data_IF_236012730509
#
_entry.id   IF_236012730509
#
_cell.length_a   1.000
_cell.length_b   1.000
_cell.length_c   1.000
_cell.angle_alpha   90.00
_cell.angle_beta   90.00
_cell.angle_gamma   90.00
#
_symmetry.space_group_name_H-M   'P 1'
#
loop_
_entity.id
_entity.type
_entity.pdbx_description
1 polymer ?
#
# COMPACT_ATOMS: atom_id res chain seq x y z
N UNK A 1 1.71 -2.39 -6.86
CA UNK A 1 2.17 -3.95 -7.12
C UNK A 1 1.01 -4.56 -7.12
N UNK A 2 0.74 -6.14 -7.55
CA UNK A 2 -0.13 -6.76 -8.07
C UNK A 2 -1.00 -7.68 -6.27
N UNK A 3 -2.02 -8.04 -5.86
CA UNK A 3 -2.69 -9.05 -5.08
C UNK A 3 -1.95 -10.39 -5.40
N UNK A 4 -1.42 -11.20 -4.89
CA UNK A 4 -1.60 -11.99 -5.11
C UNK A 4 -2.31 -13.05 -5.38
N UNK A 5 -3.89 -12.84 -5.15
CA UNK A 5 -4.68 -13.91 -5.84
C UNK A 5 -5.15 -13.63 -7.09
N UNK A 6 -5.91 -12.22 -6.60
CA UNK A 6 -6.63 -11.59 -7.99
C UNK A 6 -5.61 -11.37 -9.35
N UNK A 7 -4.80 -10.94 -8.88
CA UNK A 7 -3.63 -10.01 -9.93
C UNK A 7 -4.11 -8.48 -9.51
N UNK A 8 -4.85 -7.63 -9.17
CA UNK A 8 -5.06 -6.76 -9.24
C UNK A 8 -4.54 -5.70 -8.10
N UNK A 9 -3.87 -4.67 -8.83
CA UNK A 9 -3.23 -3.55 -8.86
C UNK A 9 -3.42 -3.41 -7.56
N UNK A 10 -3.05 -2.80 -5.98
CA UNK A 10 -2.85 -2.47 -5.13
C UNK A 10 -1.58 -2.20 -4.53
N UNK A 11 -1.80 -0.86 -3.52
CA UNK A 11 -1.07 -0.36 -2.53
C UNK A 11 -0.33 -1.80 -1.54
N UNK A 12 0.87 -1.75 -0.61
CA UNK A 12 1.39 -2.51 0.35
C UNK A 12 0.46 -2.23 1.20
N UNK A 13 -0.19 -3.11 2.20
CA UNK A 13 -0.85 -3.20 3.34
C UNK A 13 -0.59 -4.27 4.01
N UNK A 14 -1.55 -4.05 5.17
CA UNK A 14 -1.15 -5.73 6.67
C UNK A 14 -1.67 -4.69 7.02
N UNK A 15 -1.84 -6.07 8.03
CA UNK A 15 -2.67 -5.75 10.10
C UNK A 15 -1.86 -4.46 10.72
N UNK A 16 -2.30 -3.91 11.65
CA UNK A 16 -1.50 -3.16 13.13
C UNK A 16 -0.49 -4.26 13.44
N UNK A 17 0.74 -3.48 13.06
CA UNK A 17 1.72 -4.71 14.11
C UNK A 17 2.01 -4.04 15.75
N UNK A 18 1.81 -4.80 16.77
CA UNK A 18 2.64 -4.58 17.99
C UNK A 18 3.26 -4.08 18.38
N UNK A 19 3.41 -3.02 18.82
CA UNK A 19 5.03 -2.21 19.14
C UNK A 19 5.34 -1.39 18.45
N UNK A 20 4.14 -1.01 17.46
CA UNK A 20 4.85 -0.41 16.32
C UNK A 20 3.85 0.89 15.64
N UNK A 21 4.51 2.01 15.40
CA UNK A 21 3.48 3.12 15.18
C UNK A 21 3.06 2.24 13.73
N UNK A 22 1.88 3.31 13.55
CA UNK A 22 1.17 2.72 12.11
C UNK A 22 2.00 3.14 10.68
N UNK A 23 3.02 4.13 10.90
CA UNK A 23 3.41 4.23 10.03
C UNK A 23 5.14 3.65 9.87
N UNK A 24 5.14 3.46 11.00
CA UNK A 24 6.41 2.47 10.57
C UNK A 24 5.64 0.81 10.15
N UNK A 25 4.81 0.66 10.70
CA UNK A 25 4.01 -0.67 9.93
C UNK A 25 3.77 -0.33 8.72
N UNK A 26 3.61 0.36 8.10
CA UNK A 26 3.01 0.88 6.81
C UNK A 26 4.29 0.54 5.71
N UNK A 27 5.38 1.43 6.23
CA UNK A 27 6.90 1.45 5.79
C UNK A 27 7.33 -0.24 5.94
N UNK A 28 7.11 -0.90 7.16
CA UNK A 28 7.68 -2.57 6.96
C UNK A 28 7.22 -3.02 6.09
N UNK A 29 5.30 -3.30 5.92
CA UNK A 29 4.69 -3.91 4.86
C UNK A 29 5.01 -3.66 3.04
N UNK A 30 5.80 -2.08 3.34
CA UNK A 30 6.28 -2.05 1.86
C UNK A 30 7.58 -2.43 1.67
N UNK A 31 8.31 -2.37 2.48
CA UNK A 31 9.98 -3.18 2.24
C UNK A 31 9.37 -4.80 2.19
N UNK A 32 8.86 -5.88 2.88
CA UNK A 32 8.06 -7.04 2.62
C UNK A 32 7.77 -7.54 1.15
N UNK A 33 6.69 -6.16 1.33
CA UNK A 33 5.95 -7.36 -0.35
C UNK A 33 6.66 -6.11 -1.21
N UNK A 34 6.80 -5.26 -1.39
CA UNK A 34 7.39 -4.26 -2.95
C UNK A 34 9.15 -4.12 -2.91
N UNK A 35 9.66 -4.76 -1.73
CA UNK A 35 11.45 -3.95 -1.88
C UNK A 35 11.72 -2.24 -1.81
N UNK A 36 11.15 -1.51 -1.00
CA UNK A 36 11.39 -0.37 -0.82
C UNK A 36 11.43 0.64 -0.25
N UNK A 37 12.29 0.70 0.10
CA UNK A 37 13.02 2.00 1.44
C UNK A 37 12.65 3.00 1.21
N UNK A 38 12.22 3.94 2.21
CA UNK A 38 12.54 5.04 1.98
C UNK A 38 12.19 6.44 3.60
N UNK A 39 11.75 7.40 2.91
CA UNK A 39 11.27 7.69 3.94
C UNK A 39 9.75 7.87 3.87
N UNK A 40 9.32 7.92 5.46
CA UNK A 40 7.62 7.60 5.24
C UNK A 40 7.44 8.64 6.28
N UNK A 41 5.90 9.32 5.81
CA UNK A 41 5.43 10.20 6.44
C UNK A 41 4.55 10.09 7.75
N UNK A 42 4.88 10.45 8.99
CA UNK A 42 3.82 10.06 10.17
C UNK A 42 2.77 10.25 9.89
N UNK A 43 2.00 11.22 9.21
CA UNK A 43 0.91 11.48 9.50
C UNK A 43 -0.12 10.98 8.15
N UNK A 44 -0.93 10.14 8.24
CA UNK A 44 -1.87 10.19 7.10
C UNK A 44 -2.10 10.93 5.84
N UNK A 45 -2.13 10.24 4.85
CA UNK A 45 -2.60 11.25 3.85
C UNK A 45 -4.10 11.54 3.37
N UNK A 46 -4.63 10.02 3.98
CA UNK A 46 -6.16 9.84 3.97
C UNK A 46 -6.36 8.29 4.63
N UNK A 47 -7.60 7.74 4.14
CA UNK A 47 -8.17 6.42 4.59
C UNK A 47 -8.91 5.86 3.45
N UNK A 48 -9.27 4.62 3.69
CA UNK A 48 -10.41 3.99 3.00
C UNK A 48 -11.10 2.93 3.29
N UNK A 49 -12.04 2.40 3.09
CA UNK A 49 -12.07 1.06 3.75
C UNK A 49 -11.99 -0.17 2.59
N UNK A 50 -11.55 -1.24 3.31
CA UNK A 50 -11.55 -1.94 2.54
C UNK A 50 -12.28 -3.42 3.31
N UNK A 51 -12.82 -4.20 2.47
CA UNK A 51 -13.07 -5.89 2.34
C UNK A 51 -12.43 -6.99 2.86
N UNK A 52 -12.24 -7.31 3.57
CA UNK A 52 -11.65 -8.64 3.58
C UNK A 52 -12.23 -9.64 3.93
N UNK A 53 -11.72 -10.49 2.94
CA UNK A 53 -12.71 -12.09 3.32
C UNK A 53 -11.72 -13.21 3.91
N UNK A 54 -12.03 -13.18 5.38
CA UNK A 54 -12.16 -14.63 6.27
C UNK A 54 -12.12 -15.63 5.40
N UNK A 55 -11.29 -16.68 5.96
CA UNK A 55 -10.99 -18.06 5.90
C UNK A 55 -12.78 -18.98 5.89
N UNK A 56 -13.52 -18.61 6.85
CA UNK A 56 -15.06 -19.47 6.61
C UNK A 56 -15.87 -18.15 5.82
N UNK A 57 -15.58 -17.61 4.97
CA UNK A 57 -16.67 -17.21 3.88
C UNK A 57 -16.72 -16.06 4.71
N UNK A 58 -16.93 -15.44 5.84
CA UNK A 58 -16.79 -13.83 5.98
C UNK A 58 -16.49 -13.22 6.11
N UNK A 59 -16.70 -11.80 5.19
CA UNK A 59 -16.14 -10.77 5.66
C UNK A 59 -16.51 -9.59 6.51
N UNK A 60 -15.07 -8.99 6.73
CA UNK A 60 -15.01 -7.55 7.40
C UNK A 60 -14.33 -6.53 6.61
N UNK A 61 -15.11 -5.55 7.63
CA UNK A 61 -14.84 -3.67 7.07
C UNK A 61 -13.48 -3.37 7.42
N UNK A 62 -12.52 -3.23 7.20
CA UNK A 62 -11.42 -2.69 7.52
C UNK A 62 -11.46 -1.18 7.28
N UNK A 63 -10.55 -0.54 7.80
CA UNK A 63 -10.20 1.20 7.89
C UNK A 63 -8.55 0.99 6.90
N UNK A 64 -8.67 1.35 6.22
CA UNK A 64 -7.56 1.17 5.94
C UNK A 64 -6.34 2.49 5.64
N UNK A 65 -5.52 3.38 6.63
CA UNK A 65 -4.56 4.41 6.85
C UNK A 65 -3.48 4.51 5.52
N UNK A 66 -3.68 5.47 4.53
CA UNK A 66 -2.46 5.54 3.92
C UNK A 66 -1.22 6.78 3.99
N UNK A 67 -0.47 5.92 3.58
CA UNK A 67 0.80 7.10 4.27
C UNK A 67 2.02 7.10 3.14
N UNK A 68 2.07 8.07 2.87
CA UNK A 68 3.17 8.54 1.63
C UNK A 68 4.57 8.20 2.42
N UNK A 69 5.31 7.68 1.24
CA UNK A 69 6.54 7.15 1.16
C UNK A 69 7.50 7.81 0.33
N UNK A 70 8.62 8.36 0.73
CA UNK A 70 9.51 8.75 -0.41
C UNK A 70 10.63 7.59 -0.46
N UNK A 71 10.32 6.75 -2.15
CA UNK A 71 11.59 6.02 -2.09
C UNK A 71 12.50 6.63 -2.14
N UNK A 72 13.50 6.38 -1.70
CA UNK A 72 15.27 6.51 -1.60
C UNK A 72 15.78 4.62 -2.32
N UNK A 73 14.96 4.11 -2.25
CA UNK A 73 16.29 2.61 -2.72
C UNK A 73 15.02 1.58 -3.04
N UNK A 74 15.59 0.86 -3.75
CA UNK A 74 14.34 -0.33 -4.00
C UNK A 74 15.44 -1.58 -4.14
N UNK A 75 15.00 -2.56 -3.11
CA UNK A 75 16.49 -3.39 -2.69
C UNK A 75 16.24 -4.49 -3.79
N UNK A 76 17.37 -5.07 -3.94
CA UNK A 76 17.50 -6.19 -5.31
C UNK A 76 16.18 -7.49 -4.57
N UNK A 77 16.78 -7.69 -3.36
CA UNK A 77 15.83 -8.99 -2.86
C UNK A 77 14.90 -8.54 -1.31
N UNK A 78 13.82 -9.15 -1.32
CA UNK A 78 12.86 -8.64 -0.25
C UNK A 78 12.26 -9.99 -0.18
N UNK A 79 11.54 -9.98 1.16
CA UNK A 79 10.77 -11.04 1.54
C UNK A 79 9.52 -11.84 0.62
N UNK A 80 8.72 -11.40 -0.33
CA UNK A 80 7.92 -11.46 -1.25
C UNK A 80 8.38 -11.52 -2.31
N UNK A 81 9.63 -11.03 -3.07
CA UNK A 81 9.68 -10.82 -4.12
C UNK A 81 9.50 -11.70 -5.03
N UNK A 82 9.17 -11.78 -6.25
CA UNK A 82 8.56 -12.71 -7.05
C UNK A 82 6.89 -13.77 -6.88
N UNK A 83 6.38 -13.17 -5.84
CA UNK A 83 4.82 -13.38 -5.53
C UNK A 83 4.16 -12.80 -6.11
N UNK A 84 4.50 -11.40 -6.19
CA UNK A 84 3.47 -10.37 -6.78
C UNK A 84 4.71 -9.36 -8.07
N UNK A 85 3.72 -8.74 -9.04
CA UNK A 85 4.35 -8.03 -9.96
C UNK A 85 4.23 -6.84 -9.19
N UNK A 86 5.43 -5.66 -9.21
CA UNK A 86 5.90 -4.48 -8.90
C UNK A 86 5.92 -3.80 -10.36
N UNK A 87 5.50 -2.48 -10.26
CA UNK A 87 5.52 -1.66 -11.30
C UNK A 87 5.22 -0.30 -10.80
N UNK A 88 6.52 0.39 -11.56
CA UNK A 88 5.95 2.28 -11.33
C UNK A 88 5.33 2.65 -12.40
N UNK A 89 4.75 3.39 -11.42
CA UNK A 89 3.34 4.08 -12.38
C UNK A 89 3.71 5.97 -11.99
N UNK A 90 3.60 6.46 -13.35
CA UNK A 90 3.24 8.15 -12.91
C UNK A 90 1.93 7.90 -12.14
N UNK A 91 2.13 9.24 -11.42
CA UNK A 91 0.43 9.34 -10.63
C UNK A 91 -0.71 9.14 -10.87
N UNK A 92 -1.04 9.40 -12.69
CA UNK A 92 -2.19 9.25 -13.10
C UNK A 92 -2.50 8.25 -13.10
N UNK A 93 -1.35 7.23 -13.84
CA UNK A 93 -1.79 5.82 -14.36
C UNK A 93 -1.94 5.54 -12.52
N UNK A 94 -1.23 5.62 -11.93
CA UNK A 94 -1.55 4.66 -10.59
C UNK A 94 -3.36 5.19 -10.36
N UNK A 95 -3.03 6.04 -9.78
CA UNK A 95 -4.99 6.45 -9.80
C UNK A 95 -5.90 5.80 -10.93
N UNK A 96 -5.13 5.54 -11.89
CA UNK A 96 -6.25 4.77 -12.86
C UNK A 96 -6.23 3.04 -12.54
N UNK A 97 -5.29 2.21 -12.24
CA UNK A 97 -5.20 1.33 -11.79
C UNK A 97 -5.85 0.64 -10.81
N UNK A 98 -5.62 1.45 -9.78
CA UNK A 98 -6.43 0.96 -8.36
C UNK A 98 -7.72 0.74 -8.84
N UNK A 99 -8.50 -0.11 -7.84
CA UNK A 99 -10.16 -0.14 -7.74
C UNK A 99 -10.92 0.68 -7.10
N UNK A 100 -10.50 1.21 -5.93
CA UNK A 100 -11.04 2.00 -4.73
C UNK A 100 -11.02 3.35 -4.95
N UNK A 101 -11.96 3.61 -5.38
CA UNK A 101 -12.60 5.15 -5.80
C UNK A 101 -11.58 6.62 -4.85
N UNK A 102 -11.67 5.80 -3.49
CA UNK A 102 -11.57 6.81 -2.66
C UNK A 102 -9.41 6.92 -2.40
N UNK A 103 -9.23 5.66 -3.01
CA UNK A 103 -7.71 5.10 -2.63
C UNK A 103 -7.53 6.00 -4.04
N UNK A 104 -7.98 5.99 -5.19
CA UNK A 104 -8.04 6.88 -6.39
C UNK A 104 -7.50 8.47 -6.43
N UNK A 105 -8.20 9.05 -5.66
CA UNK A 105 -8.58 10.36 -5.00
C UNK A 105 -7.11 10.66 -4.33
N UNK A 106 -7.06 9.89 -2.93
CA UNK A 106 -5.62 9.92 -2.41
C UNK A 106 -4.41 10.36 -3.13
N UNK A 107 -4.47 8.50 -4.51
CA UNK A 107 -3.46 8.75 -5.25
C UNK A 107 -3.16 10.44 -6.12
N UNK A 108 -4.31 10.63 -6.50
CA UNK A 108 -3.87 12.15 -7.00
C UNK A 108 -3.98 13.23 -6.59
N UNK A 109 -3.97 13.21 -5.27
CA UNK A 109 -3.49 14.53 -4.68
C UNK A 109 -2.71 14.37 -4.05
N UNK A 110 -1.39 13.13 -4.17
CA UNK A 110 -0.35 12.88 -3.50
C UNK A 110 0.49 13.87 -3.57
N UNK A 111 0.77 14.47 -5.40
CA UNK A 111 1.67 15.31 -5.58
C UNK A 111 1.41 17.15 -5.56
N UNK A 112 0.07 17.06 -4.87
CA UNK A 112 0.19 18.29 -4.54
C UNK A 112 0.02 18.83 -3.17
N UNK A 113 0.90 17.99 -2.15
CA UNK A 113 1.57 18.00 -0.76
C UNK A 113 2.18 19.04 -0.78
N UNK A 114 2.39 20.01 0.09
CA UNK A 114 3.80 20.90 0.11
C UNK A 114 4.12 20.69 1.23
#
# INVERSE_FOLDING_TARGET
>A
MTSRGTGRWIIPKGWPMKRKAPHAAAAREALEEAGVVGQIDKQPIGSFSHEKLLKKGETIVCDVQVFALEVTHQRKTWREKGKRSVQWFSRAEAARTVREPVLRDIIRKLGKRS
#
